data_IF_120664475409
#
_entry.id   IF_120664475409
#
_cell.length_a   1.000
_cell.length_b   1.000
_cell.length_c   1.000
_cell.angle_alpha   90.00
_cell.angle_beta   90.00
_cell.angle_gamma   90.00
#
_symmetry.space_group_name_H-M   'P 1'
#
loop_
_entity.id
_entity.type
_entity.pdbx_description
1 polymer ?
#
# COMPACT_ATOMS: atom_id res chain seq x y z
N UNK A 1 21.39 -21.03 5.27
CA UNK A 1 20.67 -20.91 5.72
C UNK A 1 19.84 -20.15 5.96
N UNK A 2 20.33 -19.88 6.39
CA UNK A 2 19.34 -19.79 6.36
C UNK A 2 18.93 -18.73 6.29
N UNK A 3 19.00 -17.93 6.46
CA UNK A 3 18.76 -17.13 7.00
C UNK A 3 18.05 -15.97 6.46
N UNK A 4 17.91 -16.07 5.37
CA UNK A 4 17.00 -15.54 4.01
C UNK A 4 16.40 -15.67 4.33
N UNK A 5 15.56 -16.74 4.82
CA UNK A 5 14.13 -16.58 5.13
C UNK A 5 13.52 -15.67 5.34
N UNK A 6 14.19 -15.18 6.97
CA UNK A 6 12.66 -14.92 7.85
C UNK A 6 12.62 -13.63 6.93
N UNK A 7 13.62 -13.09 6.04
CA UNK A 7 13.45 -11.51 5.75
C UNK A 7 12.10 -11.93 4.35
N UNK A 8 11.75 -12.54 4.27
CA UNK A 8 11.13 -13.17 2.99
C UNK A 8 9.67 -12.87 3.72
N UNK A 9 9.75 -13.80 4.68
CA UNK A 9 8.55 -14.04 5.16
C UNK A 9 7.70 -13.13 5.57
N UNK A 10 8.77 -12.05 6.26
CA UNK A 10 8.39 -10.67 6.77
C UNK A 10 7.44 -10.03 5.86
N UNK A 11 8.52 -9.75 4.81
CA UNK A 11 7.80 -8.94 3.61
C UNK A 11 6.31 -9.27 3.18
N UNK A 12 5.46 -10.36 3.47
CA UNK A 12 4.62 -10.72 2.48
C UNK A 12 3.84 -11.34 3.19
N UNK A 13 3.25 -9.90 4.32
CA UNK A 13 1.93 -10.18 5.50
C UNK A 13 0.97 -8.76 5.26
N UNK A 14 0.78 -8.87 3.66
CA UNK A 14 0.10 -7.93 3.14
C UNK A 14 -1.36 -8.01 3.48
N UNK A 15 -2.21 -7.87 3.82
CA UNK A 15 -3.61 -8.30 3.41
C UNK A 15 -4.34 -7.63 2.79
N UNK A 16 -5.10 -8.75 1.60
CA UNK A 16 -6.07 -7.26 1.07
C UNK A 16 -7.37 -6.71 1.09
N UNK A 17 -7.00 -5.60 0.59
CA UNK A 17 -8.57 -4.54 1.59
C UNK A 17 -9.48 -4.27 0.37
N UNK A 18 -10.38 -3.16 0.68
CA UNK A 18 -11.01 -2.37 -0.42
C UNK A 18 -10.71 -1.24 -0.02
N UNK A 19 -10.83 -0.54 -0.96
CA UNK A 19 -10.11 1.19 -0.93
C UNK A 19 -10.96 1.56 0.01
N UNK A 20 -12.21 1.28 0.23
CA UNK A 20 -12.76 1.72 1.08
C UNK A 20 -12.44 1.87 2.46
N UNK A 21 -12.04 0.44 2.99
CA UNK A 21 -11.22 0.49 3.62
C UNK A 21 -9.93 1.02 4.42
N UNK A 22 -9.16 1.94 3.60
CA UNK A 22 -8.16 2.71 2.99
C UNK A 22 -8.74 3.99 4.56
N UNK A 23 -7.54 4.47 5.23
CA UNK A 23 -7.73 5.55 6.37
C UNK A 23 -7.88 6.82 5.05
N UNK A 24 -9.04 7.33 5.74
CA UNK A 24 -9.50 8.84 5.12
C UNK A 24 -8.35 9.73 4.65
N UNK A 25 -7.30 9.64 5.00
CA UNK A 25 -6.41 10.45 5.05
C UNK A 25 -5.27 9.89 3.86
N UNK A 26 -5.26 8.50 3.88
CA UNK A 26 -4.87 7.54 2.74
C UNK A 26 -5.98 8.15 1.11
N UNK A 27 -7.16 7.83 1.68
CA UNK A 27 -8.01 8.38 0.15
C UNK A 27 -7.86 9.62 -0.24
N UNK A 28 -7.48 10.41 0.52
CA UNK A 28 -7.71 12.01 0.16
C UNK A 28 -6.46 11.90 -0.25
N UNK A 29 -5.24 11.96 -0.51
CA UNK A 29 -4.15 11.59 -0.75
C UNK A 29 -4.11 11.12 -2.09
N UNK A 30 -4.74 10.07 -2.50
CA UNK A 30 -4.80 9.55 -3.73
C UNK A 30 -5.95 10.22 -4.76
N UNK A 31 -6.69 10.88 -4.13
CA UNK A 31 -7.59 12.05 -4.88
C UNK A 31 -6.69 13.11 -5.01
N UNK A 32 -6.16 13.57 -4.21
CA UNK A 32 -5.34 14.57 -4.45
C UNK A 32 -3.78 14.24 -5.54
N UNK A 33 -2.89 13.33 -5.49
CA UNK A 33 -1.50 13.04 -5.90
C UNK A 33 -2.04 12.32 -7.19
N UNK A 34 -2.78 11.16 -6.73
CA UNK A 34 -2.83 10.01 -8.07
C UNK A 34 -4.27 9.91 -8.94
N UNK A 35 -4.92 11.28 -8.76
CA UNK A 35 -6.44 11.31 -9.18
C UNK A 35 -6.38 11.12 -10.96
N UNK A 36 -4.70 10.80 -11.52
CA UNK A 36 -4.76 10.33 -13.04
C UNK A 36 -5.00 8.97 -13.06
N UNK A 37 -4.85 8.72 -11.77
CA UNK A 37 -4.71 6.79 -11.72
C UNK A 37 -5.66 6.05 -11.48
N UNK A 38 -5.90 4.92 -11.73
CA UNK A 38 -6.86 3.90 -11.23
C UNK A 38 -6.16 2.77 -10.01
N UNK A 39 -7.31 2.72 -9.01
CA UNK A 39 -6.39 2.04 -8.21
C UNK A 39 -6.84 0.45 -8.54
N UNK A 40 -5.93 -0.27 -8.71
CA UNK A 40 -5.83 -2.01 -9.17
C UNK A 40 -6.06 -2.87 -8.07
N UNK A 41 -5.33 -2.37 -7.02
CA UNK A 41 -5.77 -2.86 -5.36
C UNK A 41 -5.02 -2.84 -4.15
N UNK A 42 -5.28 -2.97 -3.05
CA UNK A 42 -4.78 -2.11 -1.76
C UNK A 42 -4.56 -3.26 -0.86
N UNK A 43 -3.38 -2.79 -0.14
CA UNK A 43 -3.54 -4.15 1.04
C UNK A 43 -3.07 -3.37 2.31
N UNK A 44 -2.83 -4.00 3.51
CA UNK A 44 -2.61 -3.30 4.08
C UNK A 44 -1.61 -4.31 5.47
N UNK A 45 -0.16 -4.07 6.06
CA UNK A 45 0.23 -4.75 6.61
C UNK A 45 0.33 -4.38 8.12
N UNK A 46 0.47 -4.83 9.25
CA UNK A 46 0.97 -4.22 11.01
C UNK A 46 1.93 -4.95 11.13
N UNK A 47 2.84 -4.29 11.39
CA UNK A 47 4.42 -4.19 12.08
C UNK A 47 4.35 -4.58 13.24
N UNK A 48 4.68 -5.09 13.96
CA UNK A 48 4.70 -5.71 15.33
C UNK A 48 4.42 -4.50 15.86
N UNK A 49 4.76 -3.63 15.82
CA UNK A 49 4.65 -1.95 16.43
C UNK A 49 3.81 -1.82 16.50
N UNK A 50 2.87 -2.18 15.56
CA UNK A 50 1.73 -2.02 15.44
C UNK A 50 1.37 -0.76 14.76
N UNK A 51 2.20 0.01 13.79
CA UNK A 51 2.35 0.56 13.02
C UNK A 51 1.45 -0.18 11.62
N UNK A 52 0.71 0.84 10.52
CA UNK A 52 0.23 0.08 9.14
C UNK A 52 0.81 1.26 8.56
N UNK A 53 1.23 -0.03 7.30
CA UNK A 53 1.70 0.42 6.01
C UNK A 53 0.55 -0.12 5.20
N UNK A 54 0.21 0.86 4.07
CA UNK A 54 -0.86 0.54 3.12
C UNK A 54 -0.48 0.48 1.81
N UNK A 55 -0.50 -0.38 1.22
CA UNK A 55 0.20 -0.58 -0.29
C UNK A 55 -0.95 -0.75 -1.42
N UNK A 56 -1.15 0.43 -1.98
CA UNK A 56 -1.95 0.39 -3.10
C UNK A 56 -1.08 0.50 -4.84
N UNK A 57 -2.11 -0.38 -5.15
CA UNK A 57 -1.27 -0.74 -6.31
C UNK A 57 -2.09 0.40 -7.77
N UNK A 58 -1.36 0.93 -8.64
CA UNK A 58 -2.40 2.01 -9.62
C UNK A 58 -1.85 1.34 -10.50
N UNK A 59 -2.83 1.37 -11.92
CA UNK A 59 -2.69 1.91 -13.01
C UNK A 59 -2.70 2.60 -13.55
N UNK A 60 -2.29 3.02 -14.88
CA UNK A 60 -2.27 4.13 -15.64
C UNK A 60 -2.98 3.84 -16.94
N UNK A 61 -2.91 5.01 -17.87
CA UNK A 61 -3.51 4.85 -18.99
C UNK A 61 -3.19 4.15 -19.65
N UNK A 62 -1.93 3.82 -19.55
CA UNK A 62 -1.15 2.37 -20.93
C UNK A 62 -1.13 1.24 -20.05
N UNK A 63 -1.86 1.45 -19.02
CA UNK A 63 -1.88 -0.30 -18.09
C UNK A 63 -0.96 -0.67 -17.20
N UNK A 64 0.53 0.24 -17.08
CA UNK A 64 1.48 0.15 -16.36
C UNK A 64 1.11 0.16 -14.66
N UNK A 65 1.23 -1.01 -13.91
CA UNK A 65 1.16 -1.03 -12.67
C UNK A 65 2.38 0.00 -11.66
N UNK A 66 1.86 0.34 -11.05
CA UNK A 66 2.81 0.91 -9.56
C UNK A 66 2.56 0.94 -8.31
N UNK A 67 2.94 0.49 -7.58
CA UNK A 67 2.58 0.56 -5.88
C UNK A 67 3.57 1.27 -5.43
N UNK A 68 2.28 2.10 -4.51
CA UNK A 68 2.98 3.14 -3.84
C UNK A 68 2.90 2.81 -2.41
N UNK A 69 3.25 3.04 -1.32
CA UNK A 69 3.02 2.95 -0.17
C UNK A 69 2.61 4.07 1.01
N UNK A 70 1.83 3.52 1.82
CA UNK A 70 1.58 5.23 2.31
C UNK A 70 1.69 4.32 3.94
N UNK A 71 1.41 5.57 4.63
CA UNK A 71 1.26 5.09 6.27
C UNK A 71 -0.34 5.60 6.46
N UNK A 72 -0.87 5.29 7.96
CA UNK A 72 -2.15 5.83 8.19
C UNK A 72 -2.33 7.38 8.28
N UNK A 73 -1.25 8.44 8.33
CA UNK A 73 -1.56 9.46 8.10
C UNK A 73 -1.69 10.06 6.36
N UNK A 74 -1.86 9.21 5.73
CA UNK A 74 -1.59 9.41 4.15
C UNK A 74 -0.80 9.73 3.45
N UNK A 75 0.77 9.73 4.19
CA UNK A 75 1.87 10.16 3.67
C UNK A 75 2.67 9.14 2.85
N UNK A 76 3.28 9.51 1.91
CA UNK A 76 3.78 8.75 0.74
C UNK A 76 5.15 8.02 1.64
N UNK A 77 5.37 6.70 1.94
CA UNK A 77 6.68 6.23 1.97
C UNK A 77 7.30 5.81 1.17
N UNK A 78 7.60 5.33 -0.03
CA UNK A 78 7.89 5.38 -1.18
C UNK A 78 7.30 5.43 -2.23
#
# INVERSE_FOLDING_TARGET
>A
MVSDVEIVVMVNDYKPIEVKDLPQAVQETIKKDFADLTIKEAAVEESEEGTKTYKVTFTDAEGTDSEVFFNEKGEVLK
#
